data_IF_081669195789
#
_entry.id   IF_081669195789
#
_cell.length_a   1.000
_cell.length_b   1.000
_cell.length_c   1.000
_cell.angle_alpha   90.00
_cell.angle_beta   90.00
_cell.angle_gamma   90.00
#
_symmetry.space_group_name_H-M   'P 1'
#
loop_
_entity.id
_entity.type
_entity.pdbx_description
1 polymer ?
#
# COMPACT_ATOMS: atom_id res chain seq x y z
N UNK A 1 20.51 -21.85 42.52
CA UNK A 1 19.01 -21.02 42.76
C UNK A 1 19.68 -20.05 42.01
N UNK A 2 19.27 -19.90 40.62
CA UNK A 2 19.25 -18.70 40.00
C UNK A 2 18.28 -18.29 40.01
N UNK A 3 18.19 -16.19 40.49
CA UNK A 3 16.89 -15.63 40.91
C UNK A 3 15.77 -15.46 40.00
N UNK A 4 14.94 -15.05 40.07
CA UNK A 4 13.60 -15.33 39.05
C UNK A 4 14.10 -14.17 38.36
N UNK A 5 14.51 -12.73 38.98
CA UNK A 5 14.81 -11.57 37.49
C UNK A 5 16.26 -11.68 36.77
N UNK A 6 16.77 -12.35 37.16
CA UNK A 6 17.55 -12.54 35.65
C UNK A 6 16.99 -13.75 34.88
N UNK A 7 16.20 -14.50 35.26
CA UNK A 7 15.30 -15.17 34.33
C UNK A 7 14.35 -14.25 33.37
N UNK A 8 14.07 -13.38 34.38
CA UNK A 8 13.04 -12.01 33.18
C UNK A 8 13.62 -11.34 32.71
N UNK A 9 15.02 -11.29 32.83
CA UNK A 9 16.17 -10.41 31.73
C UNK A 9 16.38 -11.36 30.48
N UNK A 10 16.38 -12.52 30.23
CA UNK A 10 15.98 -12.85 29.02
C UNK A 10 14.79 -13.13 28.49
N UNK A 11 13.83 -13.22 28.72
CA UNK A 11 12.28 -13.10 28.26
C UNK A 11 12.12 -11.69 27.85
N UNK A 12 12.67 -10.84 28.27
CA UNK A 12 12.54 -9.53 27.36
C UNK A 12 13.79 -9.17 26.58
N UNK A 13 13.62 -9.92 25.11
CA UNK A 13 13.99 -9.62 24.19
C UNK A 13 14.81 -8.05 23.71
N UNK A 14 15.78 -7.59 23.97
CA UNK A 14 16.30 -6.75 23.96
C UNK A 14 16.95 -7.21 22.38
N UNK A 15 16.89 -8.13 22.21
CA UNK A 15 17.47 -8.76 20.62
C UNK A 15 16.46 -8.82 19.57
N UNK A 16 15.21 -9.09 20.28
CA UNK A 16 14.31 -8.93 19.21
C UNK A 16 13.49 -7.62 18.85
N UNK A 17 13.56 -6.68 19.82
CA UNK A 17 13.12 -5.34 19.19
C UNK A 17 14.18 -4.67 18.13
N UNK A 18 15.97 -4.92 18.61
CA UNK A 18 17.16 -4.30 17.71
C UNK A 18 16.68 -5.23 16.61
N UNK A 19 16.47 -6.22 16.54
CA UNK A 19 16.54 -7.13 15.10
C UNK A 19 15.25 -6.67 13.89
N UNK A 20 13.92 -6.42 14.55
CA UNK A 20 13.44 -5.82 13.95
C UNK A 20 13.53 -4.24 13.27
N UNK A 21 14.53 -3.29 13.95
CA UNK A 21 14.31 -2.39 13.77
C UNK A 21 15.89 -2.17 12.77
N UNK A 22 16.39 -3.14 12.48
CA UNK A 22 17.90 -2.88 11.35
C UNK A 22 17.07 -3.36 9.88
N UNK A 23 17.70 -2.41 9.52
CA UNK A 23 17.12 -2.08 8.10
C UNK A 23 17.95 -3.37 7.07
N UNK A 24 17.62 -3.72 6.24
CA UNK A 24 17.99 -4.82 5.33
C UNK A 24 17.60 -4.45 3.90
N UNK A 25 18.69 -5.18 3.08
CA UNK A 25 18.16 -4.57 1.34
C UNK A 25 17.18 -4.73 1.02
N UNK A 26 16.73 -6.17 1.52
CA UNK A 26 15.56 -7.28 1.54
C UNK A 26 13.94 -7.00 1.65
N UNK A 27 13.92 -5.63 2.76
CA UNK A 27 13.13 -4.69 3.20
C UNK A 27 11.76 -4.49 2.56
N UNK A 28 10.75 -5.28 2.40
CA UNK A 28 9.44 -4.61 2.07
C UNK A 28 8.83 -2.59 2.52
N UNK A 29 9.39 -1.99 1.36
CA UNK A 29 9.27 -0.48 2.08
C UNK A 29 8.30 0.21 1.77
N UNK A 30 7.40 1.29 1.99
CA UNK A 30 5.92 1.82 1.78
C UNK A 30 6.88 3.09 1.50
N UNK A 31 6.80 3.15 0.21
CA UNK A 31 7.53 4.91 -0.24
C UNK A 31 5.80 5.69 -0.49
N UNK A 32 5.05 6.10 -0.38
CA UNK A 32 3.99 6.70 -0.14
C UNK A 32 2.63 5.81 0.06
N UNK A 33 1.76 6.94 1.08
CA UNK A 33 0.88 6.57 1.60
C UNK A 33 -0.26 8.02 1.00
N UNK A 34 -0.96 7.84 0.70
CA UNK A 34 -2.67 8.78 0.58
C UNK A 34 -3.64 8.44 0.50
N UNK A 35 -4.53 9.11 1.20
CA UNK A 35 -6.06 9.30 1.44
C UNK A 35 -7.11 10.53 0.56
N UNK A 36 -8.08 10.01 0.61
CA UNK A 36 -9.26 10.48 -0.12
C UNK A 36 -9.57 11.54 0.92
N UNK A 37 -10.10 12.58 0.61
CA UNK A 37 -10.86 13.47 1.50
C UNK A 37 -12.26 13.59 1.69
N UNK A 38 -13.04 13.86 2.51
CA UNK A 38 -15.03 13.29 2.70
C UNK A 38 -15.10 14.43 1.88
N UNK A 39 -16.53 14.72 0.94
CA UNK A 39 -17.17 15.26 0.42
C UNK A 39 -17.33 15.64 -0.67
N UNK A 40 -15.98 15.97 -1.69
CA UNK A 40 -16.03 16.42 -3.03
C UNK A 40 -16.36 15.36 -4.16
N UNK A 41 -16.47 14.21 -4.00
CA UNK A 41 -16.88 13.15 -4.87
C UNK A 41 -17.79 12.51 -4.74
N UNK A 42 -19.35 13.40 -4.24
CA UNK A 42 -20.53 12.45 -4.01
C UNK A 42 -20.84 12.25 -5.35
N UNK A 43 -20.75 13.13 -6.45
CA UNK A 43 -21.53 12.82 -8.03
C UNK A 43 -20.51 11.78 -8.60
N UNK A 44 -19.47 11.35 -8.52
CA UNK A 44 -18.76 10.75 -9.17
C UNK A 44 -18.43 9.18 -9.01
N UNK A 45 -18.32 8.81 -10.57
CA UNK A 45 -18.16 7.67 -10.39
C UNK A 45 -16.87 7.02 -10.03
N UNK A 46 -17.19 5.53 -9.04
CA UNK A 46 -16.31 4.96 -8.23
C UNK A 46 -14.58 4.84 -9.36
N UNK A 47 -14.72 4.89 -10.44
CA UNK A 47 -13.55 4.41 -11.31
C UNK A 47 -13.08 5.87 -11.43
N UNK A 48 -12.85 7.63 -11.50
CA UNK A 48 -12.74 8.64 -11.57
C UNK A 48 -12.33 8.56 -10.34
N UNK A 49 -12.92 8.60 -8.51
CA UNK A 49 -12.89 8.26 -7.59
C UNK A 49 -11.10 8.06 -7.49
N UNK A 50 -11.27 6.39 -8.11
CA UNK A 50 -10.00 5.32 -7.58
C UNK A 50 -8.59 6.51 -8.96
N UNK A 51 -9.02 6.65 -9.65
CA UNK A 51 -7.87 7.23 -11.11
C UNK A 51 -7.65 8.53 -10.50
N UNK A 52 -7.76 9.51 -9.70
CA UNK A 52 -7.89 10.47 -9.10
C UNK A 52 -6.72 10.22 -7.86
N UNK A 53 -7.11 9.54 -7.03
CA UNK A 53 -6.37 8.95 -5.63
C UNK A 53 -5.23 8.37 -6.06
N UNK A 54 -5.23 7.45 -8.02
CA UNK A 54 -3.85 6.62 -8.00
C UNK A 54 -2.72 7.39 -8.52
N UNK A 55 -3.61 8.97 -9.21
CA UNK A 55 -2.34 9.93 -9.51
C UNK A 55 -1.91 10.93 -8.47
N UNK A 56 -2.90 11.18 -7.61
CA UNK A 56 -2.08 11.73 -6.37
C UNK A 56 -1.03 10.98 -5.67
N UNK A 57 -1.38 9.62 -5.60
CA UNK A 57 -0.36 8.77 -4.84
C UNK A 57 1.18 8.69 -5.86
N UNK A 58 0.70 8.65 -7.15
CA UNK A 58 2.10 8.89 -7.98
C UNK A 58 2.83 9.65 -7.97
N UNK A 59 1.98 10.91 -8.05
CA UNK A 59 2.74 12.27 -7.79
C UNK A 59 3.51 12.65 -6.05
N UNK A 60 2.62 11.77 -5.18
CA UNK A 60 3.07 12.19 -3.73
C UNK A 60 4.27 10.90 -3.74
N UNK A 61 4.66 10.12 -4.62
CA UNK A 61 5.48 8.96 -4.48
C UNK A 61 6.76 9.64 -5.50
N UNK A 62 6.40 10.94 -5.96
CA UNK A 62 7.46 11.31 -7.28
C UNK A 62 8.09 10.16 -8.41
N UNK A 63 7.03 9.20 -8.24
CA UNK A 63 7.16 8.22 -9.51
C UNK A 63 7.25 8.85 -10.87
N UNK A 64 8.43 8.63 -11.59
CA UNK A 64 9.04 9.00 -12.88
C UNK A 64 8.02 8.21 -13.94
N UNK A 65 8.16 6.86 -13.57
CA UNK A 65 7.29 6.17 -14.84
C UNK A 65 6.57 5.14 -14.14
N UNK A 66 5.41 5.48 -14.44
CA UNK A 66 4.43 4.63 -13.90
C UNK A 66 4.26 3.23 -14.44
N UNK A 67 4.55 2.77 -15.31
CA UNK A 67 5.48 1.62 -15.94
C UNK A 67 5.80 0.19 -14.81
N UNK A 68 6.87 0.84 -13.87
CA UNK A 68 7.39 0.47 -12.89
C UNK A 68 6.20 -0.47 -11.80
N UNK A 69 5.14 0.20 -11.93
CA UNK A 69 4.13 -1.11 -10.78
C UNK A 69 3.69 -1.98 -11.81
N UNK A 70 4.01 -3.09 -10.96
CA UNK A 70 3.64 -4.76 -11.60
C UNK A 70 2.25 -5.01 -11.12
N UNK A 71 1.64 -4.25 -9.97
CA UNK A 71 0.84 -5.07 -9.33
C UNK A 71 -0.10 -3.54 -8.65
N UNK A 72 -1.50 -3.66 -8.80
CA UNK A 72 -2.50 -2.91 -7.96
C UNK A 72 -3.26 -3.43 -7.34
N UNK A 73 -3.49 -3.69 -6.26
CA UNK A 73 -4.48 -4.34 -5.09
C UNK A 73 -5.32 -3.27 -4.78
N UNK A 74 -6.56 -3.37 -4.72
CA UNK A 74 -7.69 -2.27 -4.26
C UNK A 74 -8.61 -3.26 -3.28
N UNK A 75 -9.25 -3.31 -2.24
CA UNK A 75 -10.29 -3.65 -1.45
C UNK A 75 -11.55 -2.67 -2.08
N UNK A 76 -12.22 -3.45 -2.08
CA UNK A 76 -14.09 -2.72 -1.94
C UNK A 76 -14.86 -3.82 -1.58
N UNK A 77 -16.19 -3.11 -0.72
CA UNK A 77 -17.25 -3.90 0.01
C UNK A 77 -18.64 -4.27 -0.78
N UNK A 78 -19.17 -3.19 -1.11
CA UNK A 78 -20.21 -2.93 -1.86
C UNK A 78 -20.63 -3.03 -3.07
N UNK A 79 -19.39 -2.28 -4.42
CA UNK A 79 -19.74 -2.80 -5.42
C UNK A 79 -19.87 -4.20 -5.98
N UNK A 80 -20.54 -4.77 -6.60
CA UNK A 80 -20.93 -5.67 -7.09
C UNK A 80 -19.77 -6.55 -7.72
N UNK A 81 -19.14 -7.67 -7.73
CA UNK A 81 -18.12 -8.14 -8.50
C UNK A 81 -16.79 -7.75 -7.55
N UNK A 82 -16.48 -7.17 -6.32
CA UNK A 82 -15.60 -6.37 -5.77
C UNK A 82 -14.79 -5.67 -6.78
N UNK A 83 -16.04 -4.79 -7.89
CA UNK A 83 -15.26 -3.93 -8.60
C UNK A 83 -14.24 -4.08 -9.34
N UNK A 84 -13.78 -5.58 -9.95
CA UNK A 84 -12.50 -5.81 -10.86
C UNK A 84 -12.81 -4.77 -12.01
N UNK A 85 -14.00 -5.05 -12.72
CA UNK A 85 -13.92 -4.28 -13.72
C UNK A 85 -13.89 -3.04 -13.41
N UNK A 86 -14.40 -1.85 -13.10
CA UNK A 86 -14.50 -0.85 -12.35
C UNK A 86 -13.32 -0.71 -12.27
N UNK A 87 -12.13 -1.31 -11.44
CA UNK A 87 -10.65 -0.86 -10.66
C UNK A 87 -10.33 -0.59 -12.11
N UNK A 88 -10.33 -1.95 -13.08
CA UNK A 88 -9.14 -1.89 -13.86
C UNK A 88 -9.42 -1.17 -15.02
N UNK A 89 -10.80 -0.51 -15.24
CA UNK A 89 -10.80 1.09 -15.99
C UNK A 89 -10.28 2.26 -14.88
N UNK A 90 -10.05 2.10 -14.12
CA UNK A 90 -9.83 3.53 -13.16
C UNK A 90 -8.23 3.31 -13.34
N UNK A 91 -7.56 2.33 -13.30
CA UNK A 91 -5.91 2.18 -13.90
C UNK A 91 -5.73 2.54 -15.09
N UNK A 92 -6.64 2.88 -16.30
CA UNK A 92 -5.94 3.01 -17.55
C UNK A 92 -5.83 4.73 -17.55
N UNK A 93 -6.61 5.78 -17.27
CA UNK A 93 -5.98 6.75 -17.59
C UNK A 93 -5.19 7.16 -16.21
N UNK A 94 -4.71 6.75 -15.65
CA UNK A 94 -3.30 7.28 -14.65
C UNK A 94 -2.43 6.80 -16.06
N UNK A 95 -1.90 5.87 -16.48
CA UNK A 95 -0.92 5.12 -17.34
C UNK A 95 -0.32 4.18 -16.42
N UNK A 96 -0.78 3.20 -15.59
CA UNK A 96 -0.38 2.31 -15.20
C UNK A 96 -0.37 1.32 -15.96
N UNK A 97 0.29 0.29 -15.67
CA UNK A 97 0.68 -0.51 -16.86
C UNK A 97 -0.50 -1.58 -17.00
N UNK A 98 -1.19 -2.17 -18.48
CA UNK A 98 -2.12 -3.24 -18.61
C UNK A 98 -1.79 -4.70 -18.11
N UNK A 99 -0.10 -5.05 -18.56
CA UNK A 99 0.20 -5.86 -18.86
C UNK A 99 1.45 -6.21 -17.94
N UNK A 100 1.11 -7.08 -16.93
CA UNK A 100 1.86 -7.64 -15.84
C UNK A 100 0.77 -9.09 -16.12
N UNK A 101 1.55 -9.89 -17.20
CA UNK A 101 1.53 -11.55 -17.08
C UNK A 101 2.90 -12.32 -16.67
N UNK A 102 3.05 -12.60 -15.10
CA UNK A 102 4.48 -13.00 -15.01
C UNK A 102 3.29 -13.67 -13.08
#
# INVERSE_FOLDING_TARGET
MQSVRQVGATIGSKVGKVAILMKHDDDTVICAAARAKKGGFKDMCIEDLLSAVLSGVAEKAQLSDKSLVENVAVGNVLAPGGAATRLRMAVLPPGFSASSIH
#
